data_IF_719895976790
#
_entry.id   IF_719895976790
#
_cell.length_a   1.000
_cell.length_b   1.000
_cell.length_c   1.000
_cell.angle_alpha   90.00
_cell.angle_beta   90.00
_cell.angle_gamma   90.00
#
_symmetry.space_group_name_H-M   'P 1'
#
loop_
_entity.id
_entity.type
_entity.pdbx_description
1 polymer ?
#
# COMPACT_ATOMS: atom_id res chain seq x y z
N UNK A 1 5.85 -17.49 -3.33
CA UNK A 1 6.10 -16.34 -2.80
C UNK A 1 6.46 -15.41 -4.19
N UNK A 2 5.52 -15.11 -4.82
CA UNK A 2 6.08 -13.96 -6.30
C UNK A 2 5.68 -12.45 -5.35
N UNK A 3 7.15 -12.00 -5.35
CA UNK A 3 6.81 -10.61 -5.42
C UNK A 3 6.52 -10.00 -6.68
N UNK A 4 5.67 -9.31 -6.93
CA UNK A 4 5.02 -8.48 -7.62
C UNK A 4 5.09 -6.64 -7.58
N UNK A 5 5.65 -6.86 -8.54
CA UNK A 5 6.87 -5.58 -8.38
C UNK A 5 6.10 -4.02 -7.70
N UNK A 6 5.92 -3.96 -7.05
CA UNK A 6 5.36 -2.42 -6.39
C UNK A 6 6.12 -0.77 -7.03
N UNK A 7 4.62 -1.27 -8.39
CA UNK A 7 4.54 -0.05 -9.38
C UNK A 7 3.93 0.91 -9.00
N UNK A 8 3.20 1.57 -8.41
CA UNK A 8 2.68 2.24 -7.38
C UNK A 8 2.69 2.72 -5.59
N UNK A 9 3.08 4.03 -5.63
CA UNK A 9 2.95 4.76 -4.41
C UNK A 9 2.10 4.39 -3.18
N UNK A 10 2.36 3.69 -2.49
CA UNK A 10 1.50 3.58 -0.98
C UNK A 10 1.24 4.54 -0.56
N UNK A 11 1.13 5.90 -0.65
CA UNK A 11 1.09 7.37 0.14
C UNK A 11 -0.23 7.97 -0.93
N UNK A 12 0.56 8.49 -2.17
CA UNK A 12 -0.37 8.98 -3.47
C UNK A 12 -0.94 8.36 -4.62
N UNK A 13 -0.81 7.05 -4.21
CA UNK A 13 -1.68 6.16 -5.52
C UNK A 13 -1.11 6.19 -6.85
N UNK A 14 -0.04 7.24 -7.52
CA UNK A 14 0.40 7.63 -8.44
C UNK A 14 1.50 6.53 -8.82
N UNK A 15 1.83 6.01 -9.80
CA UNK A 15 3.12 5.94 -10.41
C UNK A 15 4.44 5.74 -9.76
N UNK A 16 5.19 5.00 -9.60
CA UNK A 16 6.35 5.43 -9.19
C UNK A 16 7.49 6.35 -9.54
N UNK A 17 7.03 5.89 -11.34
CA UNK A 17 7.81 6.98 -11.78
C UNK A 17 7.42 8.57 -11.82
N UNK A 18 6.23 9.04 -11.96
CA UNK A 18 5.56 9.89 -11.48
C UNK A 18 5.30 10.46 -9.83
N UNK A 19 6.10 9.92 -8.94
CA UNK A 19 6.13 10.08 -7.61
C UNK A 19 7.21 10.74 -6.95
N UNK A 20 6.69 12.16 -6.22
CA UNK A 20 8.42 12.88 -5.93
C UNK A 20 8.79 12.08 -4.44
N UNK A 21 8.37 11.30 -4.36
CA UNK A 21 8.87 10.51 -3.07
C UNK A 21 7.98 11.09 -1.83
N UNK A 22 8.79 10.38 -0.59
CA UNK A 22 7.66 11.08 0.60
C UNK A 22 6.79 11.00 1.73
N UNK A 23 6.01 10.39 0.36
CA UNK A 23 4.76 10.35 0.45
C UNK A 23 3.86 9.15 1.87
N UNK A 24 4.46 8.69 2.19
CA UNK A 24 4.64 7.75 3.06
C UNK A 24 5.61 8.17 4.76
N UNK A 25 5.11 8.44 5.70
CA UNK A 25 6.24 8.42 7.08
C UNK A 25 6.16 6.79 7.38
N UNK A 26 7.51 6.51 8.54
CA UNK A 26 7.55 5.33 8.37
C UNK A 26 6.71 4.48 9.48
N UNK A 27 5.77 5.75 10.23
CA UNK A 27 4.72 5.14 10.64
C UNK A 27 3.26 5.19 9.80
N UNK A 28 3.36 5.47 8.87
CA UNK A 28 2.07 5.58 8.04
C UNK A 28 1.22 4.62 7.67
N UNK A 29 0.48 4.18 7.87
CA UNK A 29 0.16 3.03 7.39
C UNK A 29 -0.56 3.06 5.30
N UNK A 30 0.11 1.84 4.80
CA UNK A 30 -0.21 1.89 3.53
C UNK A 30 -1.32 2.54 3.23
N UNK A 31 -2.03 3.52 2.33
CA UNK A 31 -2.87 3.60 1.76
C UNK A 31 -3.95 3.35 0.39
N UNK A 32 -2.27 3.21 -0.71
CA UNK A 32 -2.60 2.57 -2.00
C UNK A 32 -2.07 1.07 -2.04
N UNK A 33 -2.47 0.50 -2.53
CA UNK A 33 -2.10 -0.47 -3.56
C UNK A 33 -1.11 -0.63 -4.04
N UNK A 34 0.42 -1.65 -3.91
CA UNK A 34 1.22 -0.95 -4.13
C UNK A 34 1.36 -1.52 -6.10
N UNK A 35 0.34 -2.36 -6.04
CA UNK A 35 -0.09 -2.85 -7.72
C UNK A 35 -0.81 -2.10 -8.75
N UNK A 36 -2.14 -1.35 -8.03
CA UNK A 36 -2.59 -0.96 -8.71
C UNK A 36 -3.09 0.92 -8.49
N UNK A 37 -2.23 1.05 -7.32
CA UNK A 37 -2.57 2.34 -7.30
C UNK A 37 -4.03 2.89 -6.20
N UNK A 38 -5.00 1.71 -6.25
CA UNK A 38 -6.13 1.58 -5.48
C UNK A 38 -6.19 1.99 -4.35
N UNK A 39 -7.56 2.68 -3.78
CA UNK A 39 -7.33 2.55 -1.85
C UNK A 39 -7.13 1.35 -1.46
N UNK A 40 -6.94 1.34 -0.17
CA UNK A 40 -6.81 0.12 0.31
C UNK A 40 -7.69 0.22 1.77
N UNK A 41 -8.52 -1.04 1.70
CA UNK A 41 -9.19 -1.26 2.97
C UNK A 41 -8.25 -0.81 4.08
N UNK A 42 -7.95 -0.14 4.82
CA UNK A 42 -6.99 -0.09 5.96
C UNK A 42 -7.03 -0.45 7.06
N UNK A 43 -7.24 -1.21 8.09
CA UNK A 43 -7.10 -1.48 9.47
C UNK A 43 -5.83 -1.29 10.26
N UNK A 44 -6.37 -0.52 11.07
CA UNK A 44 -5.06 -0.42 12.17
C UNK A 44 -5.71 -0.80 13.62
N UNK A 45 -5.16 -1.64 13.86
CA UNK A 45 -4.40 -2.44 15.59
C UNK A 45 -3.35 -1.73 16.31
N UNK A 46 -4.24 -1.73 18.06
CA UNK A 46 -2.73 -1.43 18.59
C UNK A 46 -1.38 -2.67 18.14
N UNK A 47 -2.20 -3.77 17.54
CA UNK A 47 -0.88 -4.96 16.98
C UNK A 47 -0.35 -5.04 16.04
N UNK A 48 -0.73 -4.06 14.91
CA UNK A 48 -0.54 -4.03 13.72
C UNK A 48 -1.87 -3.20 12.96
N UNK A 49 -1.17 -3.75 11.29
CA UNK A 49 -1.81 -3.26 10.46
C UNK A 49 -2.46 -4.18 9.37
N UNK A 50 -3.89 -4.29 9.16
CA UNK A 50 -3.97 -4.65 8.22
C UNK A 50 -4.41 -4.32 6.91
N UNK A 51 -3.97 -4.50 5.85
CA UNK A 51 -4.59 -4.07 4.06
C UNK A 51 -4.78 -5.01 3.27
N UNK A 52 -6.17 -4.41 3.05
CA UNK A 52 -6.57 -5.17 1.82
C UNK A 52 -7.06 -4.30 0.75
N UNK A 53 -6.64 -4.41 -0.57
CA UNK A 53 -6.69 -4.13 -2.05
C UNK A 53 -8.58 -4.92 -2.64
N UNK A 54 -9.23 -4.20 -3.43
CA UNK A 54 -10.44 -5.08 -3.94
C UNK A 54 -9.72 -5.98 -4.40
N UNK A 55 -9.01 -6.02 -5.78
CA UNK A 55 -8.44 -6.64 -6.30
C UNK A 55 -7.30 -7.56 -6.70
N UNK A 56 -6.72 -7.18 -5.74
CA UNK A 56 -5.23 -8.14 -5.43
C UNK A 56 -5.38 -8.74 -3.92
N UNK A 57 -6.04 -8.02 -3.29
CA UNK A 57 -6.12 -9.32 -2.09
C UNK A 57 -5.34 -8.62 -0.53
N UNK A 58 -5.46 -9.15 0.05
CA UNK A 58 -4.75 -8.46 1.67
C UNK A 58 -3.03 -8.51 1.13
N UNK A 59 -2.65 -7.52 1.71
CA UNK A 59 -1.58 -6.41 0.97
C UNK A 59 0.42 -6.71 2.26
N UNK A 60 -0.32 -7.54 3.33
CA UNK A 60 0.38 -7.68 4.47
C UNK A 60 0.41 -8.74 4.93
N UNK A 61 1.54 -9.00 5.93
CA UNK A 61 1.47 -10.25 6.81
C UNK A 61 0.84 -10.20 7.61
N UNK A 62 -0.31 -11.20 7.90
CA UNK A 62 -1.38 -11.28 8.66
C UNK A 62 -0.60 -11.73 10.67
#
# INVERSE_FOLDING_TARGET
>A
MTDEPSSFCTGCGRSVADCGGGCVGAYEAPRHCPVCGRRLAVQVTPTGVAARCRDHGSLGPG
#
